data_IF_560737494156
#
_entry.id   IF_560737494156
#
_cell.length_a   1.000
_cell.length_b   1.000
_cell.length_c   1.000
_cell.angle_alpha   90.00
_cell.angle_beta   90.00
_cell.angle_gamma   90.00
#
_symmetry.space_group_name_H-M   'P 1'
#
loop_
_entity.id
_entity.type
_entity.pdbx_description
1 polymer ?
#
# COMPACT_ATOMS: atom_id res chain seq x y z
N UNK A 1 19.14 3.58 18.92
CA UNK A 1 17.79 3.60 19.95
C UNK A 1 17.14 4.11 18.92
N UNK A 2 15.75 3.78 18.83
CA UNK A 2 14.61 4.16 17.62
C UNK A 2 13.76 5.03 18.78
N UNK A 3 14.67 6.09 19.72
CA UNK A 3 13.83 6.82 20.83
C UNK A 3 13.59 8.08 19.94
N UNK A 4 12.16 8.25 19.66
CA UNK A 4 11.46 9.58 18.72
C UNK A 4 10.57 10.31 19.93
N UNK A 5 10.66 11.63 19.26
CA UNK A 5 9.31 12.32 19.99
C UNK A 5 7.87 11.99 19.48
N UNK A 6 6.55 12.44 19.89
CA UNK A 6 5.65 12.37 19.25
C UNK A 6 5.54 13.31 17.72
N UNK A 7 4.19 12.52 17.08
CA UNK A 7 4.11 12.72 15.53
C UNK A 7 5.29 12.68 14.91
N UNK A 8 6.18 11.83 14.71
CA UNK A 8 7.20 11.02 14.20
C UNK A 8 6.89 9.54 13.48
N UNK A 9 7.24 9.73 12.07
CA UNK A 9 6.84 8.68 11.03
C UNK A 9 6.73 7.00 11.90
N UNK A 10 7.31 6.12 12.85
CA UNK A 10 7.43 5.59 13.51
C UNK A 10 6.39 5.41 14.02
N UNK A 11 5.74 6.30 14.87
CA UNK A 11 4.40 6.32 15.84
C UNK A 11 3.33 6.68 15.40
N UNK A 12 3.08 6.73 13.71
CA UNK A 12 1.80 7.03 13.49
C UNK A 12 1.08 5.72 12.53
N UNK A 13 0.12 5.51 13.20
CA UNK A 13 -0.33 3.86 12.99
C UNK A 13 -1.10 3.87 11.23
N UNK A 14 -0.81 2.81 10.99
CA UNK A 14 -1.76 2.55 9.01
C UNK A 14 -2.70 2.73 8.78
N UNK A 15 -3.23 3.04 9.81
CA UNK A 15 -4.91 3.78 9.93
C UNK A 15 -4.80 4.91 9.31
N UNK A 16 -4.18 5.61 10.67
CA UNK A 16 -3.68 6.87 10.48
C UNK A 16 -3.28 7.75 9.18
N UNK A 17 -2.02 6.87 8.32
CA UNK A 17 -1.56 7.19 7.10
C UNK A 17 -3.08 7.36 6.36
N UNK A 18 -3.50 6.21 6.29
CA UNK A 18 -4.75 5.76 4.98
C UNK A 18 -5.72 6.88 5.30
N UNK A 19 -5.89 7.50 6.70
CA UNK A 19 -6.55 8.29 6.43
C UNK A 19 -6.26 9.88 6.24
N UNK A 20 -4.69 9.70 6.07
CA UNK A 20 -4.14 11.19 5.94
C UNK A 20 -4.01 11.18 4.07
N UNK A 21 -3.92 9.98 3.21
CA UNK A 21 -4.03 9.72 2.22
C UNK A 21 -5.77 10.96 1.52
N UNK A 22 -5.95 11.14 0.61
CA UNK A 22 -7.23 12.08 0.17
C UNK A 22 -7.49 11.20 -1.15
N UNK A 23 -6.63 10.70 -1.93
CA UNK A 23 -6.61 10.37 -3.19
C UNK A 23 -8.57 9.63 -3.40
N UNK A 24 -9.02 8.93 -2.47
CA UNK A 24 -10.45 8.44 -2.61
C UNK A 24 -11.36 8.93 -1.56
N UNK A 25 -11.35 10.25 -1.04
CA UNK A 25 -11.80 11.05 -0.78
C UNK A 25 -13.17 11.40 -1.71
N UNK A 26 -12.80 11.62 -2.68
CA UNK A 26 -13.89 11.90 -4.06
C UNK A 26 -14.82 10.44 -4.30
N UNK A 27 -14.16 9.19 -4.05
CA UNK A 27 -15.17 7.86 -4.38
C UNK A 27 -16.77 7.80 -3.52
N UNK A 28 -17.70 7.85 -4.47
CA UNK A 28 -19.05 7.29 -3.25
C UNK A 28 -18.89 6.68 -1.93
N UNK A 29 -19.15 7.13 -0.82
CA UNK A 29 -19.18 6.60 -0.13
C UNK A 29 -21.03 5.95 0.18
N UNK A 30 -20.66 4.50 1.28
CA UNK A 30 -21.70 4.00 1.48
C UNK A 30 -22.22 2.92 0.35
N UNK A 31 -21.27 2.37 -0.61
CA UNK A 31 -21.59 1.43 -1.34
C UNK A 31 -20.39 0.24 -1.35
N UNK A 32 -20.57 -0.84 -1.26
CA UNK A 32 -19.64 -1.47 -1.17
C UNK A 32 -18.96 -1.44 -2.41
N UNK A 33 -17.67 -2.23 -2.64
CA UNK A 33 -16.67 -1.90 -4.20
C UNK A 33 -17.19 -3.08 -4.79
N UNK A 34 -17.73 -4.30 -4.18
CA UNK A 34 -18.49 -5.40 -4.66
C UNK A 34 -19.60 -5.07 -5.89
N UNK A 35 -20.45 -4.32 -5.38
CA UNK A 35 -21.35 -3.52 -6.01
C UNK A 35 -21.55 -2.74 -7.01
N UNK A 36 -19.85 -2.04 -7.05
CA UNK A 36 -19.73 -1.06 -7.98
C UNK A 36 -18.77 -1.85 -9.18
N UNK A 37 -17.84 -2.80 -8.42
CA UNK A 37 -17.01 -2.85 -9.87
C UNK A 37 -17.84 -3.77 -10.73
N UNK A 38 -18.71 -5.02 -10.10
CA UNK A 38 -19.61 -5.85 -10.76
C UNK A 38 -20.57 -5.44 -11.73
N UNK A 39 -21.12 -4.06 -11.59
CA UNK A 39 -21.89 -3.49 -12.24
C UNK A 39 -21.23 -2.38 -13.22
N UNK A 40 -20.67 -1.76 -13.15
CA UNK A 40 -19.64 -0.60 -13.96
C UNK A 40 -17.80 -0.96 -13.37
N UNK A 41 -16.88 -1.66 -14.75
CA UNK A 41 -16.32 -1.70 -14.86
C UNK A 41 -15.00 -0.55 -14.37
N UNK A 42 -15.72 0.95 -15.47
CA UNK A 42 -15.10 1.89 -14.80
C UNK A 42 -15.00 2.81 -13.72
N UNK A 43 -16.37 2.56 -12.98
CA UNK A 43 -16.31 2.93 -11.62
C UNK A 43 -15.47 2.26 -10.80
N UNK A 44 -15.49 1.00 -10.75
CA UNK A 44 -14.79 0.58 -9.85
C UNK A 44 -13.28 0.23 -10.12
N UNK A 45 -12.85 0.48 -11.23
CA UNK A 45 -11.45 0.44 -11.67
C UNK A 45 -10.99 1.92 -11.12
N UNK A 46 -11.50 3.28 -11.01
CA UNK A 46 -11.33 4.33 -9.85
C UNK A 46 -10.49 3.87 -8.41
N UNK A 47 -11.17 2.69 -7.94
CA UNK A 47 -10.84 2.66 -6.60
C UNK A 47 -9.82 1.78 -6.02
N UNK A 48 -9.45 0.90 -7.27
CA UNK A 48 -8.35 0.40 -7.47
C UNK A 48 -7.16 1.28 -7.68
N UNK A 49 -7.03 2.35 -8.85
CA UNK A 49 -6.39 3.61 -9.09
C UNK A 49 -6.21 4.54 -7.82
N UNK A 50 -7.05 4.46 -7.40
CA UNK A 50 -7.15 5.80 -5.60
C UNK A 50 -6.16 4.66 -4.47
N UNK A 51 -6.48 3.21 -4.53
CA UNK A 51 -5.29 2.85 -3.72
C UNK A 51 -4.10 2.59 -3.97
N UNK A 52 -3.75 2.24 -5.77
CA UNK A 52 -2.29 2.63 -6.54
C UNK A 52 -1.68 3.91 -6.29
N UNK A 53 -2.88 5.23 -6.05
CA UNK A 53 -2.52 6.71 -5.86
C UNK A 53 -2.25 6.65 -4.39
N UNK A 54 -2.63 6.22 -3.23
CA UNK A 54 -2.83 6.59 -2.06
C UNK A 54 -1.46 5.37 -1.37
N UNK A 55 -1.57 4.41 -2.08
CA UNK A 55 -0.63 3.29 -1.35
C UNK A 55 0.85 3.38 -1.90
N UNK A 56 1.15 3.51 -3.35
CA UNK A 56 2.34 4.09 -3.90
C UNK A 56 2.79 4.86 -3.36
N UNK A 57 2.67 6.21 -3.01
CA UNK A 57 2.94 7.33 -2.83
C UNK A 57 3.17 8.20 -1.02
N UNK A 58 1.95 7.93 -0.66
CA UNK A 58 1.94 8.82 0.51
C UNK A 58 2.14 7.88 2.13
N UNK A 59 2.20 6.76 1.66
CA UNK A 59 2.44 5.28 2.05
C UNK A 59 4.00 5.04 2.32
N UNK A 60 4.36 4.97 1.10
CA UNK A 60 5.71 4.64 0.79
C UNK A 60 6.43 6.04 1.49
N UNK A 61 6.24 6.93 1.22
CA UNK A 61 6.75 7.89 1.36
C UNK A 61 7.03 8.27 2.89
N UNK A 62 6.49 8.50 3.69
CA UNK A 62 6.12 8.21 4.94
C UNK A 62 6.69 7.21 5.60
N UNK A 63 6.77 5.91 4.95
CA UNK A 63 7.20 4.53 5.84
C UNK A 63 8.47 4.26 5.07
N UNK A 64 9.02 4.17 3.70
CA UNK A 64 10.09 3.36 3.15
C UNK A 64 10.99 4.30 2.91
N UNK A 65 10.17 5.90 2.71
CA UNK A 65 11.63 6.99 2.62
C UNK A 65 12.24 7.83 3.49
N UNK A 66 10.93 8.20 4.16
CA UNK A 66 11.38 9.08 5.48
C UNK A 66 11.64 8.12 6.74
N UNK A 67 10.70 7.08 7.27
CA UNK A 67 11.09 6.47 7.98
C UNK A 67 12.10 5.62 7.90
N UNK A 68 12.41 4.30 6.94
CA UNK A 68 12.92 3.30 7.08
C UNK A 68 14.80 4.20 6.64
N UNK A 69 14.20 4.60 5.15
CA UNK A 69 15.42 5.24 4.09
C UNK A 69 16.06 6.23 4.87
N UNK A 70 15.71 7.24 6.34
CA UNK A 70 16.37 7.90 6.52
C UNK A 70 16.44 8.21 8.13
N UNK A 71 15.51 7.67 9.01
CA UNK A 71 15.26 8.13 10.26
C UNK A 71 16.19 6.87 11.18
N UNK A 72 15.80 5.74 10.91
CA UNK A 72 16.15 4.57 10.82
C UNK A 72 17.87 4.02 10.44
N UNK A 73 17.87 4.13 9.15
CA UNK A 73 19.28 4.28 8.09
C UNK A 73 19.94 5.44 8.00
N UNK A 74 19.63 5.79 6.86
CA UNK A 74 20.48 6.93 6.44
C UNK A 74 21.22 6.78 5.29
N UNK A 75 21.95 7.84 4.45
CA UNK A 75 22.57 7.87 3.33
C UNK A 75 21.40 7.70 2.17
N UNK A 76 22.19 7.41 1.08
CA UNK A 76 21.63 7.23 -0.09
C UNK A 76 19.81 6.65 -0.09
N UNK A 77 19.51 6.22 1.16
CA UNK A 77 18.04 5.62 1.53
C UNK A 77 17.12 4.54 0.52
N UNK A 78 16.21 4.52 0.49
CA UNK A 78 15.17 3.54 -0.37
C UNK A 78 14.44 3.97 -1.58
N UNK A 79 15.28 5.48 -1.86
CA UNK A 79 14.59 5.92 -2.85
C UNK A 79 14.10 5.54 -4.70
N UNK A 80 15.36 5.16 -4.74
CA UNK A 80 15.32 4.17 -6.64
C UNK A 80 14.64 2.98 -6.36
N UNK A 81 14.67 2.32 -4.90
CA UNK A 81 14.51 1.32 -4.97
C UNK A 81 12.86 0.66 -4.73
N UNK A 82 12.09 0.42 -3.62
CA UNK A 82 10.79 0.18 -2.95
C UNK A 82 10.23 1.56 -3.11
N UNK A 83 10.66 2.62 -3.17
CA UNK A 83 9.32 3.69 -3.13
C UNK A 83 9.43 4.24 -4.31
N UNK A 84 10.43 4.79 -5.11
CA UNK A 84 10.25 5.06 -6.89
C UNK A 84 9.77 3.63 -7.66
N UNK A 85 9.65 2.87 -7.38
CA UNK A 85 9.47 1.50 -8.08
C UNK A 85 7.60 1.47 -8.07
N UNK A 86 7.28 1.99 -6.50
CA UNK A 86 5.46 1.59 -5.78
C UNK A 86 5.08 2.76 -6.83
N UNK A 87 5.30 4.02 -7.68
CA UNK A 87 4.47 4.84 -8.53
C UNK A 87 5.18 5.43 -9.74
N UNK A 88 6.41 5.07 -10.08
CA UNK A 88 6.76 4.68 -11.26
C UNK A 88 6.22 4.03 -12.11
N UNK A 89 6.54 4.18 -13.29
CA UNK A 89 6.62 3.83 -14.84
C UNK A 89 5.44 2.85 -15.17
N UNK A 90 4.05 3.50 -14.06
CA UNK A 90 2.45 3.11 -14.84
C UNK A 90 2.64 1.39 -14.09
N UNK A 91 3.66 0.46 -14.14
CA UNK A 91 3.34 -0.68 -13.82
C UNK A 91 2.49 -1.33 -13.08
N UNK A 92 2.12 -0.40 -11.51
CA UNK A 92 1.16 -0.74 -10.63
C UNK A 92 -0.56 -0.50 -11.21
N UNK A 93 -0.38 0.61 -12.31
CA UNK A 93 -1.72 0.85 -13.04
C UNK A 93 -2.22 -0.21 -13.59
N UNK A 94 -0.96 -0.78 -14.58
CA UNK A 94 -1.47 -2.05 -15.77
C UNK A 94 -1.77 -2.89 -15.03
N UNK A 95 -1.51 -3.66 -14.03
CA UNK A 95 -1.99 -4.37 -13.05
C UNK A 95 -3.03 -4.40 -12.31
N UNK A 96 -3.65 -2.91 -11.85
CA UNK A 96 -4.92 -2.67 -11.14
C UNK A 96 -5.96 -2.73 -12.51
N UNK A 97 -6.03 -2.40 -13.73
CA UNK A 97 -6.44 -2.40 -14.65
C UNK A 97 -6.57 -3.95 -15.12
N UNK A 98 -5.65 -4.65 -15.37
CA UNK A 98 -5.86 -6.36 -15.30
C UNK A 98 -6.67 -6.90 -14.51
N UNK A 99 -6.31 -6.49 -12.97
CA UNK A 99 -7.02 -7.28 -12.30
C UNK A 99 -8.67 -6.30 -11.67
N UNK A 100 -9.15 -5.25 -11.86
CA UNK A 100 -10.39 -4.64 -12.43
C UNK A 100 -11.15 -5.43 -13.43
N UNK A 101 -10.42 -5.50 -14.73
CA UNK A 101 -10.99 -6.67 -15.61
C UNK A 101 -11.35 -8.12 -15.26
N UNK A 102 -10.91 -8.56 -14.36
CA UNK A 102 -10.32 -9.92 -14.02
C UNK A 102 -11.87 -10.06 -12.90
N UNK A 103 -11.82 -8.78 -12.26
CA UNK A 103 -13.05 -8.98 -11.28
C UNK A 103 -14.41 -8.47 -11.80
N UNK A 104 -14.40 -7.64 -12.48
CA UNK A 104 -15.69 -7.39 -13.11
C UNK A 104 -16.27 -8.17 -13.76
N UNK A 105 -15.31 -9.11 -15.37
CA UNK A 105 -15.73 -10.59 -15.65
C UNK A 105 -16.46 -11.66 -14.63
N UNK A 106 -15.47 -12.11 -13.69
CA UNK A 106 -15.51 -13.42 -13.32
C UNK A 106 -16.34 -13.59 -11.78
N UNK A 107 -16.25 -11.97 -11.19
CA UNK A 107 -17.39 -11.66 -9.86
C UNK A 107 -18.80 -11.41 -10.31
N UNK A 108 -19.08 -11.09 -11.45
CA UNK A 108 -20.80 -11.07 -12.19
C UNK A 108 -21.55 -11.25 -11.21
N UNK A 109 -22.76 -10.77 -10.53
CA UNK A 109 -23.38 -11.14 -9.64
C UNK A 109 -23.21 -11.49 -8.22
N UNK A 110 -21.92 -11.51 -7.76
CA UNK A 110 -21.02 -11.70 -6.18
C UNK A 110 -21.16 -10.61 -6.02
N UNK A 111 -22.25 -10.37 -5.05
CA UNK A 111 -22.15 -9.01 -4.04
C UNK A 111 -21.51 -8.46 -3.16
N UNK A 112 -21.04 -9.80 -2.13
CA UNK A 112 -19.88 -9.94 -1.03
C UNK A 112 -19.19 -11.14 -1.13
N UNK A 113 -18.42 -10.67 -0.75
CA UNK A 113 -17.05 -12.07 -0.42
C UNK A 113 -17.01 -12.51 0.76
N UNK A 114 -16.79 -13.46 0.89
CA UNK A 114 -16.86 -13.64 2.58
C UNK A 114 -15.50 -13.77 2.95
N UNK A 115 -15.10 -13.39 4.50
CA UNK A 115 -13.61 -13.08 4.46
C UNK A 115 -13.65 -14.08 5.24
N UNK A 116 -12.95 -15.07 4.20
CA UNK A 116 -12.43 -17.06 4.72
C UNK A 116 -11.37 -16.61 3.77
N UNK A 117 -10.11 -17.61 4.56
CA UNK A 117 -9.09 -17.51 4.07
C UNK A 117 -8.96 -18.57 2.55
N UNK A 118 -9.75 -19.45 2.38
CA UNK A 118 -9.80 -20.50 1.39
C UNK A 118 -9.86 -19.54 0.18
N UNK A 119 -11.04 -18.42 0.44
CA UNK A 119 -11.67 -17.80 -0.57
C UNK A 119 -10.52 -16.52 -0.99
N UNK A 120 -9.75 -15.80 -0.06
CA UNK A 120 -8.59 -14.75 -0.20
C UNK A 120 -7.42 -15.56 -0.63
N UNK A 121 -7.11 -16.81 -0.44
CA UNK A 121 -6.23 -17.47 -1.18
C UNK A 121 -6.72 -18.03 -2.71
N UNK A 122 -7.74 -18.25 -3.07
CA UNK A 122 -8.06 -17.98 -4.53
C UNK A 122 -7.37 -17.18 -5.06
N UNK A 123 -8.34 -15.55 -4.25
CA UNK A 123 -8.27 -15.03 -4.94
C UNK A 123 -6.58 -14.13 -5.56
N UNK A 124 -5.82 -14.81 -4.27
CA UNK A 124 -4.58 -14.52 -4.30
C UNK A 124 -3.36 -15.32 -5.16
N UNK A 125 -4.08 -16.33 -5.36
CA UNK A 125 -3.36 -17.19 -6.80
C UNK A 125 -3.30 -17.45 -7.70
N UNK A 126 -4.81 -16.38 -7.77
CA UNK A 126 -5.80 -16.54 -9.39
C UNK A 126 -4.56 -14.72 -9.57
N UNK A 127 -4.53 -13.37 -8.74
CA UNK A 127 -4.20 -12.53 -9.47
C UNK A 127 -2.45 -12.21 -9.21
N UNK A 128 -2.12 -12.95 -8.74
CA UNK A 128 -0.14 -13.43 -8.69
C UNK A 128 0.04 -13.92 -9.69
N UNK A 129 -0.60 -15.43 -10.27
CA UNK A 129 -0.36 -15.73 -11.58
C UNK A 129 0.20 -14.41 -12.61
N UNK A 130 -0.63 -13.54 -13.06
CA UNK A 130 -1.15 -12.53 -14.11
C UNK A 130 0.61 -11.61 -14.00
N UNK A 131 0.53 -11.28 -12.21
CA UNK A 131 1.85 -10.79 -12.08
C UNK A 131 2.88 -10.89 -12.21
N UNK A 132 3.25 -12.63 -11.87
CA UNK A 132 4.80 -12.99 -11.79
C UNK A 132 4.96 -13.21 -13.32
N UNK A 133 3.99 -13.77 -13.97
CA UNK A 133 3.70 -14.43 -16.18
C UNK A 133 4.18 -12.78 -16.16
N UNK A 134 3.61 -12.19 -15.98
CA UNK A 134 3.99 -10.44 -16.78
C UNK A 134 5.74 -10.08 -16.92
N UNK A 135 5.97 -10.43 -16.10
CA UNK A 135 7.31 -9.94 -15.22
C UNK A 135 8.66 -11.01 -15.79
N UNK A 136 8.11 -12.20 -16.19
CA UNK A 136 8.56 -13.24 -16.99
C UNK A 136 8.93 -13.39 -17.97
N UNK A 137 7.50 -12.75 -18.83
CA UNK A 137 7.21 -12.67 -20.42
C UNK A 137 7.84 -11.16 -20.61
N UNK A 138 7.97 -10.18 -19.89
CA UNK A 138 8.95 -8.94 -20.66
C UNK A 138 9.69 -8.33 -19.73
N UNK A 139 11.52 -8.49 -20.03
CA UNK A 139 12.38 -9.12 -19.69
C UNK A 139 12.79 -7.56 -19.05
N UNK A 140 12.17 -6.48 -19.78
CA UNK A 140 12.22 -4.89 -19.44
C UNK A 140 11.61 -4.44 -18.11
N UNK A 141 10.35 -5.33 -18.25
CA UNK A 141 10.02 -4.68 -16.40
C UNK A 141 10.67 -5.64 -15.36
N UNK A 142 11.17 -6.32 -16.05
CA UNK A 142 12.47 -7.67 -14.91
C UNK A 142 13.51 -6.68 -14.44
N UNK A 143 13.85 -5.89 -15.42
CA UNK A 143 15.40 -4.89 -15.67
C UNK A 143 14.54 -3.96 -14.81
N UNK A 144 13.46 -3.29 -15.43
CA UNK A 144 12.86 -1.85 -14.57
C UNK A 144 12.76 -1.90 -13.12
N UNK A 145 12.20 -3.08 -12.55
CA UNK A 145 12.25 -3.63 -11.23
C UNK A 145 13.35 -4.55 -11.31
N UNK A 146 14.63 -4.49 -11.38
CA UNK A 146 15.95 -5.16 -11.19
C UNK A 146 16.01 -5.90 -9.82
N UNK A 147 16.07 -5.27 -8.83
CA UNK A 147 15.52 -5.29 -7.22
C UNK A 147 14.18 -6.27 -7.20
N UNK A 148 14.94 -7.41 -6.27
CA UNK A 148 13.84 -8.78 -5.72
C UNK A 148 12.91 -7.81 -5.18
N UNK A 149 13.13 -7.04 -4.19
CA UNK A 149 12.44 -5.98 -3.36
C UNK A 149 11.49 -4.97 -3.85
N UNK A 150 12.18 -4.78 -5.24
CA UNK A 150 10.88 -4.13 -5.85
C UNK A 150 9.67 -4.76 -6.05
N UNK A 151 10.10 -6.07 -6.75
CA UNK A 151 8.59 -7.04 -7.24
C UNK A 151 7.89 -7.41 -5.91
N UNK A 152 8.70 -7.82 -4.78
CA UNK A 152 7.91 -8.67 -4.01
C UNK A 152 6.92 -7.51 -3.28
N UNK A 153 7.30 -6.41 -2.73
CA UNK A 153 6.69 -5.25 -2.02
C UNK A 153 5.87 -4.96 -2.66
N UNK A 154 6.11 -4.84 -4.09
CA UNK A 154 4.56 -4.23 -5.09
C UNK A 154 3.87 -5.41 -5.68
N UNK A 155 4.10 -6.75 -5.92
CA UNK A 155 3.38 -7.88 -6.77
C UNK A 155 2.76 -8.36 -4.65
N UNK A 156 3.08 -8.80 -3.80
CA UNK A 156 2.68 -8.78 -2.76
C UNK A 156 1.89 -7.85 -2.31
N UNK A 157 1.66 -6.64 -2.00
CA UNK A 157 0.71 -5.34 -1.46
C UNK A 157 -0.21 -5.43 -2.53
N UNK A 158 -0.13 -5.44 -3.42
CA UNK A 158 -1.23 -5.91 -5.08
C UNK A 158 -2.37 -7.26 -4.85
N UNK A 159 -1.27 -8.25 -4.05
CA UNK A 159 -2.28 -9.35 -4.11
C UNK A 159 -3.29 -9.80 -2.83
N UNK A 160 -2.49 -8.81 -1.55
CA UNK A 160 -3.16 -8.83 -0.68
C UNK A 160 -4.02 -7.87 -0.61
N UNK A 161 -3.75 -6.53 -0.96
CA UNK A 161 -4.86 -5.22 -1.09
C UNK A 161 -5.74 -5.52 -2.49
N UNK A 162 -5.98 -6.88 -2.94
CA UNK A 162 -7.06 -6.84 -3.92
C UNK A 162 -7.92 -8.00 -3.18
N UNK A 163 -7.47 -8.52 -2.11
CA UNK A 163 -8.06 -9.30 -1.51
C UNK A 163 -9.12 -9.01 -0.30
N UNK A 164 -8.39 -7.64 0.46
CA UNK A 164 -8.62 -7.07 1.35
C UNK A 164 -10.00 -6.14 0.62
N UNK A 165 -9.55 -5.61 -0.21
CA UNK A 165 -10.79 -4.89 -1.39
C UNK A 165 -12.05 -5.49 -1.76
N UNK A 166 -12.05 -6.74 -1.92
CA UNK A 166 -12.71 -7.60 -2.10
C UNK A 166 -13.65 -8.66 -1.08
N UNK A 167 -12.83 -8.48 0.57
CA UNK A 167 -13.43 -9.25 1.78
C UNK A 167 -13.81 -7.81 2.43
N UNK A 168 -13.26 -6.72 2.30
CA UNK A 168 -13.28 -5.73 3.41
C UNK A 168 -12.70 -6.38 4.98
N UNK A 169 -11.85 -7.12 4.85
CA UNK A 169 -10.85 -7.38 6.04
C UNK A 169 -9.40 -6.90 5.43
N UNK A 170 -8.82 -5.81 6.42
CA UNK A 170 -7.59 -5.88 6.39
C UNK A 170 -6.93 -6.58 6.72
N UNK A 171 -6.80 -7.79 8.00
CA UNK A 171 -6.48 -8.95 8.68
C UNK A 171 -6.46 -9.83 7.62
N UNK A 172 -7.27 -10.01 6.56
CA UNK A 172 -7.09 -11.25 5.40
C UNK A 172 -5.75 -10.89 4.53
N UNK A 173 -6.41 -9.24 4.28
CA UNK A 173 -5.02 -8.53 3.20
C UNK A 173 -4.01 -8.82 3.71
N UNK A 174 -3.56 -8.31 5.05
CA UNK A 174 -2.31 -8.94 5.44
C UNK A 174 -1.69 -10.23 5.86
N UNK A 175 -2.59 -11.07 5.80
CA UNK A 175 -2.21 -12.11 5.32
C UNK A 175 -1.89 -13.18 4.25
N UNK A 176 -2.39 -12.20 3.37
CA UNK A 176 -2.25 -12.46 1.72
C UNK A 176 -0.78 -12.11 1.82
N UNK A 177 -1.22 -10.24 1.89
CA UNK A 177 0.55 -9.82 1.55
C UNK A 177 1.73 -11.32 1.93
N UNK A 178 1.87 -11.30 3.09
CA UNK A 178 2.65 -12.41 3.71
C UNK A 178 2.49 -13.86 3.03
N UNK A 179 1.54 -14.31 2.81
CA UNK A 179 1.48 -15.48 1.94
C UNK A 179 2.08 -15.84 0.17
N UNK A 180 1.88 -14.48 -0.28
CA UNK A 180 1.75 -13.97 -1.39
C UNK A 180 3.75 -14.23 -1.51
N UNK A 181 4.88 -13.84 -0.38
CA UNK A 181 5.72 -13.16 -0.49
C UNK A 181 6.42 -14.08 -0.16
N UNK A 182 5.79 -14.68 1.44
CA UNK A 182 7.02 -15.69 2.13
C UNK A 182 6.61 -17.54 1.59
N UNK A 183 5.72 -17.29 0.51
CA UNK A 183 5.62 -18.65 -0.33
C UNK A 183 5.33 -18.49 -1.31
N UNK A 184 4.15 -17.94 -2.32
CA UNK A 184 3.97 -18.06 -3.70
C UNK A 184 5.49 -17.35 -4.32
N UNK A 185 5.65 -16.49 -4.17
CA UNK A 185 6.93 -15.63 -4.58
C UNK A 185 8.26 -16.39 -4.87
N UNK A 186 8.56 -16.83 -3.43
CA UNK A 186 9.81 -17.59 -2.78
C UNK A 186 9.74 -19.10 -3.60
N UNK A 187 8.84 -19.54 -3.39
CA UNK A 187 8.98 -20.84 -4.09
C UNK A 187 8.82 -20.57 -5.91
N UNK A 188 8.34 -19.81 -6.25
CA UNK A 188 7.90 -19.20 -7.58
C UNK A 188 8.81 -19.01 -8.49
N UNK A 189 9.93 -17.95 -7.81
CA UNK A 189 11.24 -17.48 -8.63
C UNK A 189 12.19 -17.84 -7.52
N UNK A 190 12.09 -18.62 -6.39
CA UNK A 190 13.61 -18.89 -5.86
C UNK A 190 14.23 -17.97 -5.01
N UNK A 191 13.26 -17.02 -5.10
CA UNK A 191 13.89 -15.53 -4.69
C UNK A 191 13.12 -15.07 -4.13
N UNK A 192 13.44 -13.98 -2.92
CA UNK A 192 12.94 -12.72 -2.91
C UNK A 192 13.60 -11.56 -3.00
N UNK A 193 13.40 -10.54 -2.04
CA UNK A 193 13.70 -9.71 -1.59
C UNK A 193 15.20 -9.48 -0.96
N UNK A 194 15.97 -8.33 -0.09
CA UNK A 194 17.18 -8.64 -0.07
C UNK A 194 17.39 -9.36 1.58
N UNK A 195 18.32 -9.29 1.81
CA UNK A 195 18.52 -10.36 3.02
C UNK A 195 17.56 -10.16 3.99
N UNK A 196 16.99 -11.14 4.78
CA UNK A 196 15.53 -10.68 5.71
C UNK A 196 14.59 -9.88 5.18
N UNK A 197 14.05 -9.31 4.48
CA UNK A 197 13.40 -8.57 3.98
C UNK A 197 11.59 -9.89 4.06
N UNK A 198 12.08 -10.63 3.19
CA UNK A 198 10.70 -11.84 4.08
C UNK A 198 10.72 -12.22 5.36
N UNK A 199 11.20 -11.77 6.63
CA UNK A 199 11.14 -11.90 7.88
C UNK A 199 10.24 -11.96 8.49
N UNK A 200 9.50 -10.20 7.79
CA UNK A 200 8.12 -10.38 8.53
C UNK A 200 6.97 -11.11 7.49
N UNK A 201 6.87 -11.83 6.34
CA UNK A 201 6.02 -12.22 5.76
C UNK A 201 6.10 -13.80 6.59
N UNK A 202 6.96 -14.64 6.68
CA UNK A 202 7.09 -15.64 7.08
C UNK A 202 6.59 -16.19 8.56
N UNK A 203 6.85 -15.10 9.49
CA UNK A 203 5.57 -15.17 10.63
C UNK A 203 5.05 -14.31 10.72
N UNK A 204 4.07 -13.39 9.54
CA UNK A 204 3.32 -12.41 9.71
C UNK A 204 2.19 -13.30 9.32
N UNK A 205 2.42 -14.25 8.30
CA UNK A 205 1.17 -15.24 7.97
C UNK A 205 -0.07 -15.52 9.54
N UNK A 206 0.95 -15.94 10.76
CA UNK A 206 0.68 -16.45 12.03
C UNK A 206 0.24 -15.14 12.74
N UNK A 207 0.86 -14.01 12.66
CA UNK A 207 0.57 -13.09 13.60
C UNK A 207 -0.67 -12.25 13.06
N UNK A 208 -1.06 -12.28 11.49
CA UNK A 208 -1.97 -11.83 11.15
C UNK A 208 -3.59 -11.84 11.72
N UNK A 209 -3.75 -12.80 11.95
CA UNK A 209 -4.61 -13.12 13.04
C UNK A 209 -4.33 -13.83 14.98
N UNK A 210 -3.10 -13.31 15.16
CA UNK A 210 -3.30 -13.66 16.82
C UNK A 210 -3.84 -12.36 17.38
N UNK A 211 -3.39 -13.05 18.68
CA UNK A 211 -4.63 -11.94 19.72
C UNK A 211 -3.37 -12.10 21.42
N UNK A 212 -1.63 -12.95 21.23
CA UNK A 212 -1.37 -12.38 21.42
C UNK A 212 -0.64 -10.71 21.73
N UNK A 213 -0.38 -10.81 23.54
CA UNK A 213 0.31 -8.97 23.05
C UNK A 213 1.82 -9.29 22.25
N UNK A 214 2.05 -8.30 21.12
CA UNK A 214 2.96 -7.81 20.37
C UNK A 214 2.87 -8.36 19.28
N UNK A 215 2.00 -9.80 18.91
CA UNK A 215 1.67 -10.47 17.51
C UNK A 215 0.56 -9.89 16.80
N UNK A 216 -0.61 -9.33 17.74
CA UNK A 216 -2.18 -9.72 17.21
C UNK A 216 -2.50 -8.11 17.08
N UNK A 217 -3.61 -8.14 17.13
CA UNK A 217 -4.24 -6.78 17.01
C UNK A 217 -4.90 -6.41 15.52
N UNK A 218 -6.00 -5.19 16.10
CA UNK A 218 -6.70 -4.39 14.89
C UNK A 218 -5.03 -3.85 13.49
N UNK A 219 -4.99 -4.52 12.47
CA UNK A 219 -4.23 -3.76 11.35
C UNK A 219 -4.17 -2.26 11.35
N UNK A 220 -5.38 -1.64 11.60
CA UNK A 220 -5.42 -0.24 11.30
C UNK A 220 -4.84 0.67 12.38
N UNK A 221 -4.58 -0.06 13.46
CA UNK A 221 -3.74 0.42 14.66
C UNK A 221 -2.08 0.37 15.16
N UNK A 222 -1.96 -1.21 14.24
CA UNK A 222 -0.74 -1.28 13.63
C UNK A 222 -0.14 -0.39 13.56
N UNK A 223 1.21 -0.07 13.48
CA UNK A 223 2.61 0.93 12.70
C UNK A 223 3.74 0.66 12.30
N UNK A 224 4.39 1.24 12.03
CA UNK A 224 5.99 1.00 11.68
C UNK A 224 6.88 0.62 13.38
N UNK A 225 6.05 0.63 14.59
CA UNK A 225 6.53 0.50 15.77
C UNK A 225 5.71 -1.19 16.06
N UNK A 226 4.82 -1.20 15.45
CA UNK A 226 4.35 -3.01 15.32
C UNK A 226 5.51 -3.84 15.56
N UNK A 227 5.84 -4.94 16.16
CA UNK A 227 7.76 -5.36 16.32
C UNK A 227 7.86 -6.07 14.86
N UNK A 228 7.32 -6.82 14.23
CA UNK A 228 7.63 -7.33 13.07
C UNK A 228 7.77 -6.35 12.09
N UNK A 229 6.89 -5.14 12.29
CA UNK A 229 6.97 -4.29 11.00
C UNK A 229 8.34 -3.28 11.46
N UNK A 230 9.28 -3.36 12.11
CA UNK A 230 9.98 -2.59 13.21
C UNK A 230 11.50 -2.18 12.21
N UNK A 231 11.59 -3.23 11.42
CA UNK A 231 13.31 -3.95 10.90
C UNK A 231 13.34 -3.70 9.66
N UNK A 232 11.96 -3.76 9.05
CA UNK A 232 12.00 -4.19 6.92
C UNK A 232 11.35 -3.04 6.75
N UNK A 233 11.96 -2.35 5.32
CA UNK A 233 11.10 -1.85 4.30
C UNK A 233 10.88 -2.26 3.61
N UNK A 234 9.46 -2.37 2.56
CA UNK A 234 9.35 -2.71 1.98
C UNK A 234 7.87 -2.95 2.16
N UNK A 235 7.02 -3.13 3.21
CA UNK A 235 6.11 -3.90 4.02
C UNK A 235 4.91 -2.80 4.33
N UNK A 236 4.98 -1.68 5.11
CA UNK A 236 3.72 -0.90 5.82
C UNK A 236 2.96 -0.28 4.60
N UNK A 237 3.88 0.39 3.61
CA UNK A 237 3.17 0.61 2.54
C UNK A 237 1.89 -0.43 2.10
N UNK A 238 2.32 -1.73 1.81
CA UNK A 238 1.03 -2.69 1.31
C UNK A 238 0.24 -2.85 3.27
N UNK A 239 0.74 -2.64 4.00
CA UNK A 239 0.02 -2.85 5.59
C UNK A 239 -1.19 -1.58 5.35
N UNK A 240 -0.91 -0.28 5.39
CA UNK A 240 -1.73 0.53 4.61
C UNK A 240 -2.11 0.64 3.53
N UNK A 241 -2.23 0.13 2.81
CA UNK A 241 -2.83 0.22 1.63
C UNK A 241 -3.72 -1.22 2.03
N UNK A 242 -4.00 -2.38 2.49
CA UNK A 242 -5.19 -3.23 3.00
C UNK A 242 -5.98 -2.72 4.08
N UNK A 243 -5.37 -1.42 5.21
CA UNK A 243 -6.12 -0.83 5.98
C UNK A 243 -7.30 -0.22 5.05
N UNK A 244 -6.40 0.35 4.18
CA UNK A 244 -7.32 1.65 2.75
C UNK A 244 -7.89 0.88 2.00
N UNK A 245 -8.15 0.24 1.67
CA UNK A 245 -8.76 -0.68 0.95
C UNK A 245 -10.15 -1.56 1.47
N UNK A 246 -9.40 -2.43 2.68
CA UNK A 246 -10.79 -2.62 3.48
C UNK A 246 -11.73 -1.71 3.91
N UNK A 247 -11.59 -0.80 3.97
CA UNK A 247 -12.39 1.11 3.90
C UNK A 247 -13.11 1.02 3.25
N UNK A 248 -12.53 0.96 2.01
CA UNK A 248 -13.14 1.95 0.39
C UNK A 248 -14.27 0.23 0.13
N UNK A 249 -13.98 -1.06 0.23
CA UNK A 249 -14.83 -2.19 0.25
C UNK A 249 -15.56 -2.19 0.78
N UNK A 250 -16.02 -1.53 2.36
CA UNK A 250 -17.24 -1.57 2.85
C UNK A 250 -18.00 -0.40 2.43
N UNK A 251 -17.05 0.35 1.53
CA UNK A 251 -18.03 2.13 1.35
C UNK A 251 -17.85 3.15 2.81
N UNK A 252 -16.56 3.10 3.82
CA UNK A 252 -16.69 3.77 4.78
C UNK A 252 -15.28 5.38 4.26
N UNK A 253 -15.78 6.30 4.92
CA UNK A 253 -15.68 7.20 4.70
C UNK A 253 -14.13 7.72 5.13
N UNK A 254 -13.88 6.99 5.81
CA UNK A 254 -12.41 7.27 7.12
C UNK A 254 -11.89 5.63 7.52
N UNK A 255 -10.82 5.14 7.59
CA UNK A 255 -10.45 3.92 7.88
C UNK A 255 -10.24 3.57 9.43
N UNK A 256 -9.72 4.74 10.23
CA UNK A 256 -9.76 4.25 11.77
C UNK A 256 -9.18 5.82 12.56
N UNK A 257 -9.40 6.88 11.77
CA UNK A 257 -9.94 8.01 12.55
C UNK A 257 -10.53 9.09 11.65
N UNK A 258 -11.78 9.67 11.73
CA UNK A 258 -12.50 10.64 11.46
C UNK A 258 -11.57 11.79 11.27
N UNK A 259 -11.26 12.11 12.53
CA UNK A 259 -10.48 13.36 12.96
C UNK A 259 -9.49 13.51 11.96
N UNK A 260 -8.42 12.47 11.71
CA UNK A 260 -7.20 12.45 10.33
C UNK A 260 -7.84 12.58 9.21
N UNK A 261 -8.83 12.35 9.31
CA UNK A 261 -9.36 11.98 7.11
C UNK A 261 -10.02 13.59 6.97
N UNK A 262 -10.52 14.42 8.08
CA UNK A 262 -11.15 16.03 8.28
C UNK A 262 -9.80 16.49 7.71
N UNK A 263 -8.80 16.44 9.03
CA UNK A 263 -7.74 17.35 9.20
C UNK A 263 -6.90 17.45 7.63
N UNK A 264 -7.21 16.70 7.22
CA UNK A 264 -5.93 16.52 6.10
C UNK A 264 -7.14 16.82 4.43
N UNK A 265 -8.70 16.53 4.63
CA UNK A 265 -9.17 17.25 3.62
C UNK A 265 -9.34 18.68 3.48
N UNK A 266 -8.25 19.25 3.95
CA UNK A 266 -7.77 20.91 3.62
C UNK A 266 -7.16 21.12 2.42
N UNK A 267 -7.78 22.40 1.59
CA UNK A 267 -7.55 22.87 0.45
C UNK A 267 -5.75 23.85 0.91
N UNK A 268 -5.78 24.15 1.85
CA UNK A 268 -5.07 25.27 2.31
C UNK A 268 -3.69 24.61 2.99
N UNK A 269 -3.53 23.02 2.72
CA UNK A 269 -2.09 22.45 3.15
C UNK A 269 -1.57 22.65 1.80
N UNK A 270 -0.35 22.29 2.05
CA UNK A 270 0.94 22.70 0.88
C UNK A 270 1.14 22.14 0.16
N UNK A 271 0.76 20.61 0.63
CA UNK A 271 0.83 19.30 0.06
C UNK A 271 -0.84 19.07 -0.23
N UNK A 272 -0.54 18.71 -1.99
CA UNK A 272 -2.08 18.05 -2.27
C UNK A 272 -2.28 16.48 -1.81
N UNK A 273 -2.47 16.05 -0.65
CA UNK A 273 -2.98 14.86 -0.21
C UNK A 273 -4.13 14.10 -1.31
N UNK A 274 -4.52 14.53 -2.36
CA UNK A 274 -5.49 13.98 -3.43
C UNK A 274 -4.51 13.47 -4.09
N UNK A 275 -4.10 14.04 -4.85
CA UNK A 275 -2.98 14.06 -6.53
C UNK A 275 -1.26 13.99 -5.83
N UNK A 276 -1.21 13.24 -4.74
CA UNK A 276 0.03 13.15 -3.73
C UNK A 276 1.23 12.88 -5.32
N UNK A 277 1.44 11.72 -6.22
CA UNK A 277 2.05 11.61 -7.86
C UNK A 277 2.28 13.00 -8.57
N UNK A 278 1.25 13.69 -8.57
CA UNK A 278 1.57 15.30 -9.35
C UNK A 278 2.46 15.87 -8.23
N UNK A 279 2.11 15.97 -7.25
CA UNK A 279 3.07 16.80 -6.10
C UNK A 279 4.31 16.78 -6.74
N UNK A 280 4.49 15.25 -6.30
CA UNK A 280 6.47 14.68 -6.14
C UNK A 280 7.14 14.77 -7.55
N UNK A 281 5.97 14.71 -9.16
CA UNK A 281 6.33 15.32 -10.47
C UNK A 281 6.50 16.60 -10.72
N UNK A 282 5.47 17.77 -9.41
CA UNK A 282 6.10 18.60 -9.69
C UNK A 282 7.27 19.27 -9.08
N UNK A 283 7.84 18.36 -8.03
CA UNK A 283 8.90 18.29 -6.87
C UNK A 283 10.00 17.95 -7.65
N UNK A 284 9.88 16.71 -9.04
CA UNK A 284 10.89 16.39 -9.68
C UNK A 284 11.37 17.51 -10.54
N UNK A 285 10.61 18.21 -11.02
CA UNK A 285 10.58 19.50 -12.35
C UNK A 285 10.66 20.90 -11.46
N UNK A 286 11.14 21.00 -10.08
CA UNK A 286 11.24 22.14 -9.20
C UNK A 286 10.12 23.34 -9.23
N UNK A 287 9.20 22.76 -9.90
CA UNK A 287 8.20 23.51 -9.56
C UNK A 287 7.02 23.75 -8.36
N UNK A 288 7.50 22.77 -7.46
CA UNK A 288 6.73 22.62 -6.13
C UNK A 288 7.17 23.90 -5.28
N UNK A 289 6.25 24.31 -4.55
CA UNK A 289 7.55 25.31 -3.75
C UNK A 289 6.99 25.52 -2.05
N UNK A 290 7.52 24.79 -1.17
CA UNK A 290 7.55 24.32 -0.20
C UNK A 290 7.63 25.62 0.76
N UNK A 291 6.91 25.94 2.30
CA UNK A 291 7.14 26.42 3.02
C UNK A 291 8.26 26.20 4.11
N UNK A 292 8.64 27.33 4.94
CA UNK A 292 9.60 27.79 6.26
C UNK A 292 11.08 27.58 5.22
N UNK A 293 10.72 28.01 3.78
CA UNK A 293 12.08 28.75 3.24
C UNK A 293 12.55 30.06 4.46
N UNK A 294 13.76 30.52 4.02
CA UNK A 294 14.49 31.56 5.21
C UNK A 294 14.93 32.52 4.12
N UNK A 295 14.81 32.75 2.73
CA UNK A 295 15.08 33.58 2.08
C UNK A 295 14.66 34.96 2.82
N UNK A 296 13.51 35.24 3.35
CA UNK A 296 13.37 36.36 3.83
C UNK A 296 14.05 37.43 4.80
N UNK A 297 14.70 36.60 5.44
CA UNK A 297 15.80 36.69 6.05
C UNK A 297 17.39 36.60 6.40
N UNK A 298 17.48 35.91 4.83
CA UNK A 298 19.09 35.15 4.22
C UNK A 298 19.46 36.69 3.21
N UNK A 299 20.58 37.64 2.95
CA UNK A 299 20.62 38.27 2.50
C UNK A 299 22.10 37.85 1.49
N UNK A 300 21.83 36.41 1.34
CA UNK A 300 22.92 35.42 0.55
C UNK A 300 21.57 35.47 -0.96
#
# INVERSE_FOLDING_TARGET
SRARSQNEPGGIPFGYIADICQCFSALPAGRRFTDIIVDDLEEGRKYLHAMAEGLGTVGTILTELLWYGFYMSGGLGFSTGVAAGGYCGNVIEDFVDSLSELIHKYMKGVRRVPPKWDTVRWIIDTSIQIMMETYEKYPSLMEYHWGGAHRISLIGGLAGNTASMLTGSPILGLAGINYTIALLMKEGWVRTGWAGQEVQDHVGLAYSMALRMEEGGVPELRGANYPVASYTAGHSASYIGACLTSAMARGSSFVCSPQVKVAFADPHLIFDFRNPRLEIARACLKEFKPAGERNLISSI
#
